data_IF_229920777840
#
_entry.id   IF_229920777840
#
_cell.length_a   1.000
_cell.length_b   1.000
_cell.length_c   1.000
_cell.angle_alpha   90.00
_cell.angle_beta   90.00
_cell.angle_gamma   90.00
#
_symmetry.space_group_name_H-M   'P 1'
#
loop_
_entity.id
_entity.type
_entity.pdbx_description
1 polymer ?
2 non-polymer ?
3 water ?
#
# COMPACT_ATOMS: atom_id res chain seq x y z
N UNK A 18 -4.02 -23.11 -4.22
CA UNK A 18 -2.61 -22.78 -4.39
C UNK A 18 -1.90 -23.89 -5.18
N UNK A 19 -0.90 -23.50 -5.96
CA UNK A 19 -0.13 -24.50 -6.70
C UNK A 19 0.88 -25.17 -5.79
N UNK A 20 1.00 -26.50 -5.84
CA UNK A 20 1.98 -27.18 -4.99
C UNK A 20 3.40 -26.97 -5.50
N UNK A 21 4.34 -27.13 -4.56
CA UNK A 21 5.75 -27.06 -4.92
C UNK A 21 6.12 -28.25 -5.81
N UNK A 22 6.92 -27.98 -6.85
CA UNK A 22 7.24 -29.01 -7.82
C UNK A 22 8.21 -30.05 -7.30
N UNK A 23 9.01 -29.73 -6.28
CA UNK A 23 10.08 -30.61 -5.83
C UNK A 23 9.80 -31.29 -4.50
N UNK A 24 8.71 -30.94 -3.82
CA UNK A 24 8.28 -31.65 -2.63
C UNK A 24 6.77 -31.76 -2.62
N UNK A 25 6.26 -32.66 -1.79
CA UNK A 25 4.84 -32.97 -1.78
C UNK A 25 4.06 -32.28 -0.66
N UNK A 26 4.73 -31.73 0.34
CA UNK A 26 4.06 -31.26 1.55
C UNK A 26 3.82 -29.76 1.58
N UNK A 27 4.35 -28.99 0.62
CA UNK A 27 4.29 -27.54 0.68
C UNK A 27 3.71 -26.96 -0.59
N UNK A 28 3.08 -25.80 -0.45
CA UNK A 28 2.64 -25.02 -1.59
C UNK A 28 3.79 -24.14 -2.07
N UNK A 29 3.77 -23.81 -3.36
CA UNK A 29 4.83 -23.00 -3.93
C UNK A 29 4.75 -21.56 -3.43
N UNK A 30 5.91 -20.92 -3.36
CA UNK A 30 5.98 -19.49 -3.10
C UNK A 30 6.71 -18.71 -4.16
N UNK A 31 7.62 -19.34 -4.92
CA UNK A 31 8.39 -18.66 -5.94
C UNK A 31 8.33 -19.47 -7.24
N UNK A 32 8.68 -18.79 -8.33
CA UNK A 32 8.78 -19.39 -9.65
C UNK A 32 10.17 -19.07 -10.19
N UNK A 33 10.80 -20.08 -10.77
CA UNK A 33 12.10 -19.96 -11.43
C UNK A 33 11.90 -20.31 -12.89
N UNK A 34 12.10 -19.32 -13.76
CA UNK A 34 11.93 -19.52 -15.19
C UNK A 34 13.06 -20.37 -15.76
N UNK A 35 14.28 -20.21 -15.24
CA UNK A 35 15.39 -21.00 -15.73
C UNK A 35 15.15 -22.49 -15.49
N UNK A 36 14.59 -22.84 -14.34
CA UNK A 36 14.25 -24.23 -14.04
C UNK A 36 12.83 -24.60 -14.43
N UNK A 37 12.03 -23.64 -14.90
CA UNK A 37 10.63 -23.88 -15.25
C UNK A 37 9.90 -24.56 -14.08
N UNK A 38 10.08 -24.00 -12.88
CA UNK A 38 9.65 -24.71 -11.69
C UNK A 38 9.03 -23.76 -10.67
N UNK A 39 7.94 -24.21 -10.06
CA UNK A 39 7.38 -23.55 -8.88
C UNK A 39 7.93 -24.24 -7.64
N UNK A 40 8.40 -23.45 -6.68
CA UNK A 40 9.09 -23.98 -5.52
C UNK A 40 8.60 -23.29 -4.24
N UNK A 41 8.55 -24.06 -3.15
CA UNK A 41 8.44 -23.46 -1.84
C UNK A 41 9.81 -22.91 -1.42
N UNK A 42 9.82 -22.17 -0.32
CA UNK A 42 11.06 -21.50 0.08
C UNK A 42 12.15 -22.49 0.46
N UNK A 43 11.79 -23.55 1.19
CA UNK A 43 12.75 -24.59 1.53
C UNK A 43 13.39 -25.18 0.28
N UNK A 44 12.57 -25.58 -0.68
CA UNK A 44 13.10 -26.18 -1.90
C UNK A 44 13.82 -25.14 -2.76
N UNK A 45 13.40 -23.89 -2.71
CA UNK A 45 14.13 -22.84 -3.39
C UNK A 45 15.57 -22.75 -2.87
N UNK A 46 15.72 -22.72 -1.55
CA UNK A 46 17.05 -22.70 -0.95
C UNK A 46 17.83 -23.96 -1.29
N UNK A 47 17.17 -25.13 -1.25
CA UNK A 47 17.86 -26.37 -1.55
C UNK A 47 18.37 -26.41 -2.99
N UNK A 48 17.56 -25.89 -3.92
CA UNK A 48 17.91 -25.98 -5.33
C UNK A 48 18.99 -24.97 -5.69
N UNK A 49 18.89 -23.74 -5.19
CA UNK A 49 19.78 -22.69 -5.69
C UNK A 49 21.00 -22.45 -4.81
N UNK A 50 21.12 -23.12 -3.67
CA UNK A 50 22.36 -23.11 -2.92
C UNK A 50 23.28 -24.28 -3.27
N UNK A 51 22.92 -25.06 -4.29
CA UNK A 51 23.70 -26.25 -4.61
C UNK A 51 25.07 -25.90 -5.17
N UNK A 52 25.17 -24.79 -5.89
CA UNK A 52 26.43 -24.39 -6.52
C UNK A 52 26.29 -22.96 -7.02
N UNK A 53 27.43 -22.39 -7.41
CA UNK A 53 27.47 -20.99 -7.85
C UNK A 53 26.71 -20.77 -9.15
N UNK A 54 26.51 -21.81 -9.96
CA UNK A 54 25.77 -21.65 -11.20
C UNK A 54 24.27 -21.51 -10.92
N UNK A 55 23.73 -22.40 -10.08
CA UNK A 55 22.31 -22.36 -9.79
C UNK A 55 21.94 -21.14 -8.96
N UNK A 56 22.87 -20.63 -8.14
CA UNK A 56 22.57 -19.48 -7.30
C UNK A 56 22.30 -18.22 -8.10
N UNK A 57 22.70 -18.18 -9.37
CA UNK A 57 22.48 -17.00 -10.21
C UNK A 57 21.07 -16.93 -10.77
N UNK A 58 20.30 -18.02 -10.68
CA UNK A 58 18.96 -18.03 -11.24
C UNK A 58 18.11 -16.94 -10.63
N UNK A 59 17.38 -16.22 -11.48
CA UNK A 59 16.47 -15.19 -11.03
C UNK A 59 15.08 -15.79 -10.79
N UNK A 60 14.51 -15.51 -9.63
CA UNK A 60 13.23 -16.07 -9.23
C UNK A 60 12.29 -14.95 -8.81
N UNK A 61 11.00 -15.22 -8.89
CA UNK A 61 9.98 -14.21 -8.58
C UNK A 61 8.91 -14.84 -7.71
N UNK A 62 8.29 -14.02 -6.87
CA UNK A 62 7.24 -14.54 -6.00
C UNK A 62 6.01 -14.90 -6.82
N UNK A 63 5.19 -15.80 -6.27
CA UNK A 63 3.98 -16.27 -6.94
C UNK A 63 2.87 -15.24 -6.75
N UNK A 64 2.00 -15.14 -7.76
CA UNK A 64 0.87 -14.22 -7.70
C UNK A 64 0.09 -14.40 -6.41
N UNK A 65 -0.30 -13.28 -5.81
CA UNK A 65 -0.99 -13.33 -4.52
C UNK A 65 -2.49 -13.57 -4.65
N UNK A 66 -3.04 -13.44 -5.86
CA UNK A 66 -4.47 -13.68 -6.07
C UNK A 66 -4.71 -15.17 -6.36
N UNK A 67 -4.23 -15.65 -7.51
CA UNK A 67 -4.49 -17.02 -7.90
C UNK A 67 -3.56 -18.01 -7.20
N UNK A 68 -2.38 -17.55 -6.77
CA UNK A 68 -1.37 -18.40 -6.12
C UNK A 68 -0.93 -19.55 -7.02
N UNK A 69 -1.07 -19.40 -8.34
CA UNK A 69 -0.71 -20.46 -9.28
C UNK A 69 0.20 -19.99 -10.40
N UNK A 70 0.55 -18.71 -10.46
CA UNK A 70 1.25 -18.12 -11.59
C UNK A 70 2.33 -17.18 -11.07
N UNK A 71 3.35 -16.89 -11.86
CA UNK A 71 4.40 -15.98 -11.40
C UNK A 71 3.89 -14.55 -11.37
N UNK A 72 4.25 -13.82 -10.32
CA UNK A 72 3.86 -12.42 -10.21
C UNK A 72 4.56 -11.60 -11.28
N UNK A 73 3.81 -10.73 -11.95
CA UNK A 73 4.36 -9.89 -13.00
C UNK A 73 4.23 -8.40 -12.73
N UNK A 74 3.30 -7.97 -11.89
CA UNK A 74 3.07 -6.56 -11.66
C UNK A 74 2.77 -6.30 -10.20
N UNK A 75 3.45 -5.31 -9.63
CA UNK A 75 3.22 -4.89 -8.26
C UNK A 75 2.30 -3.67 -8.26
N UNK A 76 1.25 -3.74 -7.46
CA UNK A 76 0.32 -2.63 -7.27
C UNK A 76 0.34 -2.25 -5.80
N UNK A 77 0.84 -1.04 -5.51
CA UNK A 77 0.93 -0.57 -4.14
C UNK A 77 -0.45 -0.25 -3.57
N UNK A 78 -1.37 0.26 -4.41
CA UNK A 78 -2.71 0.56 -3.92
C UNK A 78 -3.41 -0.71 -3.45
N UNK A 79 -3.38 -1.75 -4.27
CA UNK A 79 -3.91 -3.05 -3.86
C UNK A 79 -2.99 -3.79 -2.90
N UNK A 80 -1.77 -3.33 -2.72
CA UNK A 80 -0.76 -4.03 -1.92
C UNK A 80 -0.65 -5.48 -2.36
N UNK A 81 -0.39 -5.67 -3.65
CA UNK A 81 -0.50 -7.01 -4.23
C UNK A 81 0.46 -7.17 -5.39
N UNK A 82 1.06 -8.35 -5.47
CA UNK A 82 1.88 -8.75 -6.60
C UNK A 82 1.10 -9.79 -7.39
N UNK A 83 0.77 -9.48 -8.64
CA UNK A 83 -0.15 -10.29 -9.43
C UNK A 83 0.49 -10.75 -10.73
N UNK A 84 0.01 -11.89 -11.23
CA UNK A 84 0.35 -12.28 -12.60
C UNK A 84 -0.40 -11.40 -13.59
N UNK A 85 -0.02 -11.52 -14.87
CA UNK A 85 -0.58 -10.65 -15.89
C UNK A 85 -2.10 -10.81 -15.99
N UNK A 86 -2.58 -12.05 -15.96
CA UNK A 86 -4.01 -12.31 -16.04
C UNK A 86 -4.75 -11.72 -14.86
N UNK A 87 -4.27 -11.97 -13.64
CA UNK A 87 -4.90 -11.41 -12.45
C UNK A 87 -4.80 -9.89 -12.44
N UNK A 88 -3.67 -9.35 -12.92
CA UNK A 88 -3.53 -7.90 -13.00
C UNK A 88 -4.61 -7.31 -13.90
N UNK A 89 -4.77 -7.85 -15.11
CA UNK A 89 -5.79 -7.33 -16.02
C UNK A 89 -7.19 -7.52 -15.45
N UNK A 90 -7.48 -8.69 -14.87
CA UNK A 90 -8.81 -8.94 -14.33
C UNK A 90 -9.14 -8.00 -13.19
N UNK A 91 -8.16 -7.69 -12.35
CA UNK A 91 -8.39 -6.80 -11.22
C UNK A 91 -8.59 -5.37 -11.69
N UNK A 92 -7.74 -4.91 -12.61
CA UNK A 92 -7.72 -3.50 -12.98
C UNK A 92 -8.56 -3.17 -14.21
N UNK A 93 -9.38 -4.11 -14.70
CA UNK A 93 -10.37 -3.82 -15.73
C UNK A 93 -11.79 -3.92 -15.20
N UNK A 94 -11.97 -4.15 -13.90
CA UNK A 94 -13.31 -4.34 -13.36
C UNK A 94 -14.11 -3.05 -13.38
N UNK A 95 -13.49 -1.93 -13.03
CA UNK A 95 -14.17 -0.65 -12.97
C UNK A 95 -13.16 0.46 -13.26
N UNK A 96 -13.62 1.65 -13.65
CA UNK A 96 -12.67 2.74 -13.92
C UNK A 96 -11.84 3.14 -12.72
N UNK A 97 -12.31 2.87 -11.50
CA UNK A 97 -11.51 3.19 -10.31
C UNK A 97 -10.29 2.29 -10.21
N UNK A 98 -10.44 1.01 -10.55
CA UNK A 98 -9.29 0.10 -10.55
C UNK A 98 -8.36 0.39 -11.71
N UNK A 99 -8.89 0.87 -12.84
CA UNK A 99 -8.05 1.17 -13.99
C UNK A 99 -7.03 2.26 -13.67
N UNK A 100 -7.34 3.13 -12.70
CA UNK A 100 -6.44 4.23 -12.38
C UNK A 100 -5.19 3.79 -11.66
N UNK A 101 -5.19 2.60 -11.07
CA UNK A 101 -4.05 2.14 -10.29
C UNK A 101 -2.78 2.07 -11.14
N UNK A 102 -1.69 2.61 -10.62
CA UNK A 102 -0.40 2.53 -11.27
C UNK A 102 0.34 1.29 -10.76
N UNK A 103 0.78 0.44 -11.69
CA UNK A 103 1.49 -0.78 -11.34
C UNK A 103 2.88 -0.74 -11.94
N UNK A 104 3.82 -1.41 -11.27
CA UNK A 104 5.20 -1.47 -11.72
C UNK A 104 5.55 -2.89 -12.11
N UNK A 105 6.35 -3.10 -13.16
CA UNK A 105 6.75 -4.47 -13.53
C UNK A 105 7.66 -5.07 -12.47
N UNK A 106 7.43 -6.34 -12.17
CA UNK A 106 8.22 -7.06 -11.17
C UNK A 106 9.37 -7.77 -11.87
N UNK A 107 10.59 -7.57 -11.36
CA UNK A 107 11.79 -8.13 -11.95
C UNK A 107 12.32 -9.29 -11.11
N UNK A 108 12.54 -10.45 -11.72
CA UNK A 108 13.17 -11.56 -10.97
C UNK A 108 14.58 -11.18 -10.55
N UNK A 109 15.02 -11.75 -9.43
CA UNK A 109 16.26 -11.32 -8.78
C UNK A 109 17.06 -12.54 -8.31
N UNK A 110 18.29 -12.28 -7.86
CA UNK A 110 19.25 -13.30 -7.44
C UNK A 110 19.62 -14.20 -8.61
N UNK B 18 12.42 8.26 14.27
CA UNK B 18 11.24 8.46 13.45
C UNK B 18 10.89 9.94 13.36
N UNK B 19 10.83 10.44 12.13
CA UNK B 19 10.45 11.83 11.89
C UNK B 19 8.94 11.99 12.06
N UNK B 20 8.48 13.02 12.77
CA UNK B 20 7.04 13.15 13.02
C UNK B 20 6.29 13.67 11.80
N UNK B 21 4.97 13.44 11.83
CA UNK B 21 4.11 13.92 10.76
C UNK B 21 4.03 15.44 10.80
N UNK B 22 4.06 16.05 9.61
CA UNK B 22 4.11 17.51 9.51
C UNK B 22 2.76 18.16 9.80
N UNK B 23 1.66 17.43 9.73
CA UNK B 23 0.33 18.01 9.82
C UNK B 23 -0.49 17.53 11.01
N UNK B 24 0.06 16.68 11.87
CA UNK B 24 -0.59 16.32 13.12
C UNK B 24 0.49 16.10 14.17
N UNK B 25 0.08 15.72 15.38
CA UNK B 25 1.00 15.61 16.51
C UNK B 25 1.24 14.20 16.99
N UNK B 26 0.28 13.30 16.86
CA UNK B 26 0.32 12.01 17.56
C UNK B 26 0.95 10.89 16.75
N UNK B 27 1.40 11.15 15.52
CA UNK B 27 1.86 10.07 14.65
C UNK B 27 3.21 10.40 14.03
N UNK B 28 4.00 9.35 13.80
CA UNK B 28 5.20 9.46 12.99
C UNK B 28 4.86 9.31 11.52
N UNK B 29 5.72 9.87 10.66
CA UNK B 29 5.42 9.91 9.25
C UNK B 29 5.45 8.51 8.63
N UNK B 30 4.90 8.42 7.42
CA UNK B 30 4.85 7.17 6.68
C UNK B 30 5.13 7.44 5.20
N UNK B 31 4.55 8.52 4.68
CA UNK B 31 4.71 8.90 3.29
C UNK B 31 5.38 10.26 3.23
N UNK B 32 5.96 10.55 2.07
CA UNK B 32 6.55 11.84 1.76
C UNK B 32 6.00 12.30 0.43
N UNK B 33 5.58 13.56 0.39
CA UNK B 33 5.08 14.21 -0.82
C UNK B 33 6.03 15.33 -1.19
N UNK B 34 6.64 15.20 -2.37
CA UNK B 34 7.54 16.24 -2.87
C UNK B 34 6.78 17.51 -3.23
N UNK B 35 5.58 17.36 -3.78
CA UNK B 35 4.80 18.53 -4.21
C UNK B 35 4.49 19.45 -3.03
N UNK B 36 4.11 18.87 -1.89
CA UNK B 36 3.87 19.65 -0.68
C UNK B 36 5.12 19.82 0.17
N UNK B 37 6.21 19.15 -0.18
CA UNK B 37 7.42 19.12 0.64
C UNK B 37 7.07 18.73 2.08
N UNK B 38 6.35 17.61 2.21
CA UNK B 38 5.76 17.26 3.50
C UNK B 38 5.96 15.78 3.81
N UNK B 39 6.10 15.49 5.09
CA UNK B 39 6.13 14.13 5.60
C UNK B 39 4.84 13.91 6.39
N UNK B 40 4.07 12.89 6.00
CA UNK B 40 2.74 12.68 6.53
C UNK B 40 2.59 11.26 7.06
N UNK B 41 1.82 11.11 8.13
CA UNK B 41 1.29 9.81 8.46
C UNK B 41 0.19 9.44 7.46
N UNK B 42 -0.17 8.16 7.44
CA UNK B 42 -1.11 7.68 6.43
C UNK B 42 -2.46 8.39 6.54
N UNK B 43 -2.92 8.63 7.77
CA UNK B 43 -4.18 9.34 7.95
C UNK B 43 -4.12 10.75 7.37
N UNK B 44 -3.02 11.46 7.62
CA UNK B 44 -2.89 12.81 7.05
C UNK B 44 -2.69 12.77 5.56
N UNK B 45 -2.02 11.73 5.04
CA UNK B 45 -1.96 11.55 3.60
C UNK B 45 -3.36 11.45 3.01
N UNK B 46 -4.22 10.65 3.65
CA UNK B 46 -5.61 10.52 3.19
C UNK B 46 -6.34 11.86 3.27
N UNK B 47 -6.21 12.55 4.40
CA UNK B 47 -6.92 13.82 4.57
C UNK B 47 -6.47 14.86 3.55
N UNK B 48 -5.19 14.88 3.22
CA UNK B 48 -4.65 15.91 2.35
C UNK B 48 -4.96 15.62 0.89
N UNK B 49 -4.74 14.38 0.46
CA UNK B 49 -4.83 14.04 -0.96
C UNK B 49 -6.18 13.46 -1.36
N UNK B 50 -7.18 13.53 -0.49
CA UNK B 50 -8.55 13.21 -0.87
C UNK B 50 -9.39 14.46 -1.10
N UNK B 51 -8.84 15.65 -0.85
CA UNK B 51 -9.64 16.87 -0.89
C UNK B 51 -10.20 17.13 -2.28
N UNK B 52 -9.41 16.92 -3.31
CA UNK B 52 -9.82 17.21 -4.68
C UNK B 52 -8.95 16.39 -5.62
N UNK B 53 -9.20 16.55 -6.93
CA UNK B 53 -8.44 15.79 -7.92
C UNK B 53 -7.01 16.30 -8.04
N UNK B 54 -6.83 17.62 -7.95
CA UNK B 54 -5.49 18.20 -8.07
C UNK B 54 -4.56 17.63 -7.02
N UNK B 55 -5.02 17.59 -5.76
CA UNK B 55 -4.19 17.03 -4.70
C UNK B 55 -4.03 15.52 -4.88
N UNK B 56 -5.09 14.84 -5.34
CA UNK B 56 -5.02 13.40 -5.55
C UNK B 56 -4.01 13.03 -6.63
N UNK B 57 -3.67 13.97 -7.52
CA UNK B 57 -2.65 13.69 -8.53
C UNK B 57 -1.23 13.81 -8.01
N UNK B 58 -1.04 14.23 -6.76
CA UNK B 58 0.30 14.35 -6.20
C UNK B 58 0.95 12.98 -6.07
N UNK B 59 2.19 12.86 -6.54
CA UNK B 59 2.94 11.63 -6.44
C UNK B 59 3.68 11.59 -5.10
N UNK B 60 3.49 10.50 -4.36
CA UNK B 60 4.04 10.34 -3.02
C UNK B 60 4.81 9.02 -2.95
N UNK B 61 5.73 8.94 -1.99
CA UNK B 61 6.56 7.75 -1.83
C UNK B 61 6.67 7.40 -0.36
N UNK B 62 6.75 6.12 -0.06
CA UNK B 62 6.89 5.68 1.32
C UNK B 62 8.23 6.13 1.89
N UNK B 63 8.24 6.31 3.22
CA UNK B 63 9.45 6.77 3.90
C UNK B 63 10.41 5.59 4.05
N UNK B 64 11.70 5.90 4.19
CA UNK B 64 12.71 4.88 4.36
C UNK B 64 12.40 4.02 5.58
N UNK B 65 12.55 2.71 5.44
CA UNK B 65 12.24 1.80 6.52
C UNK B 65 13.38 1.66 7.53
N UNK B 66 14.54 2.23 7.24
CA UNK B 66 15.68 2.18 8.18
C UNK B 66 15.69 3.43 9.05
N UNK B 67 15.96 4.59 8.43
CA UNK B 67 16.06 5.83 9.19
C UNK B 67 14.69 6.45 9.46
N UNK B 68 13.74 6.23 8.56
CA UNK B 68 12.39 6.79 8.68
C UNK B 68 12.41 8.32 8.73
N UNK B 69 13.44 8.92 8.15
CA UNK B 69 13.59 10.37 8.07
C UNK B 69 13.72 10.89 6.65
N UNK B 70 13.62 10.02 5.63
CA UNK B 70 13.89 10.40 4.26
C UNK B 70 13.03 9.57 3.33
N UNK B 71 12.72 10.07 2.14
CA UNK B 71 11.91 9.28 1.21
C UNK B 71 12.67 8.08 0.67
N UNK B 72 11.96 6.95 0.57
CA UNK B 72 12.56 5.74 0.04
C UNK B 72 12.89 5.91 -1.44
N UNK B 73 14.00 5.31 -1.86
CA UNK B 73 14.48 5.50 -3.23
C UNK B 73 14.79 4.17 -3.92
N UNK B 74 15.12 3.14 -3.16
CA UNK B 74 15.53 1.86 -3.73
C UNK B 74 14.90 0.71 -2.97
N UNK B 75 14.34 -0.25 -3.71
CA UNK B 75 13.80 -1.48 -3.15
C UNK B 75 14.81 -2.60 -3.34
N UNK B 76 15.14 -3.28 -2.25
CA UNK B 76 15.99 -4.46 -2.28
C UNK B 76 15.15 -5.64 -1.80
N UNK B 77 14.87 -6.58 -2.70
CA UNK B 77 14.09 -7.75 -2.35
C UNK B 77 14.88 -8.69 -1.45
N UNK B 78 16.20 -8.80 -1.67
CA UNK B 78 17.01 -9.65 -0.82
C UNK B 78 16.94 -9.17 0.64
N UNK B 79 16.96 -7.86 0.85
CA UNK B 79 16.80 -7.30 2.18
C UNK B 79 15.35 -7.07 2.57
N UNK B 80 14.41 -7.23 1.63
CA UNK B 80 13.00 -6.94 1.87
C UNK B 80 12.83 -5.53 2.43
N UNK B 81 13.52 -4.57 1.81
CA UNK B 81 13.62 -3.25 2.40
C UNK B 81 13.53 -2.16 1.34
N UNK B 82 12.79 -1.11 1.65
CA UNK B 82 12.71 0.09 0.81
C UNK B 82 13.46 1.20 1.54
N UNK B 83 14.57 1.63 0.96
CA UNK B 83 15.50 2.51 1.65
C UNK B 83 15.70 3.80 0.85
N UNK B 84 16.07 4.86 1.58
CA UNK B 84 16.48 6.10 0.93
C UNK B 84 17.88 5.93 0.34
N UNK B 85 18.37 6.98 -0.32
CA UNK B 85 19.64 6.90 -1.04
C UNK B 85 20.79 6.65 -0.08
N UNK B 86 20.90 7.46 0.97
CA UNK B 86 22.01 7.33 1.91
C UNK B 86 21.98 5.98 2.60
N UNK B 87 20.81 5.53 3.04
CA UNK B 87 20.71 4.23 3.71
C UNK B 87 21.00 3.09 2.73
N UNK B 88 20.55 3.22 1.48
CA UNK B 88 20.89 2.23 0.47
C UNK B 88 22.41 2.10 0.32
N UNK B 89 23.09 3.24 0.20
CA UNK B 89 24.55 3.22 0.05
C UNK B 89 25.23 2.64 1.28
N UNK B 90 24.76 3.01 2.48
CA UNK B 90 25.40 2.53 3.70
C UNK B 90 25.16 1.04 3.92
N UNK B 91 23.96 0.55 3.57
CA UNK B 91 23.66 -0.87 3.72
C UNK B 91 24.46 -1.70 2.73
N UNK B 92 24.58 -1.23 1.49
CA UNK B 92 25.21 -2.03 0.46
C UNK B 92 26.67 -1.72 0.25
N UNK B 93 27.28 -0.94 1.15
CA UNK B 93 28.73 -0.78 1.19
C UNK B 93 29.35 -1.45 2.41
N UNK B 94 28.56 -2.20 3.18
CA UNK B 94 29.07 -2.79 4.42
C UNK B 94 30.05 -3.92 4.14
N UNK B 95 29.85 -4.69 3.08
CA UNK B 95 30.67 -5.86 2.77
C UNK B 95 30.40 -6.32 1.34
N UNK B 96 31.24 -7.20 0.77
CA UNK B 96 30.98 -7.65 -0.61
C UNK B 96 29.67 -8.38 -0.81
N UNK B 97 29.14 -9.07 0.22
CA UNK B 97 27.85 -9.73 0.06
C UNK B 97 26.74 -8.72 -0.14
N UNK B 98 26.71 -7.66 0.66
CA UNK B 98 25.69 -6.63 0.49
C UNK B 98 25.82 -5.93 -0.86
N UNK B 99 27.07 -5.74 -1.34
CA UNK B 99 27.26 -5.07 -2.62
C UNK B 99 26.56 -5.80 -3.75
N UNK B 100 26.59 -7.14 -3.72
CA UNK B 100 26.02 -7.92 -4.82
C UNK B 100 24.51 -7.74 -4.94
N UNK B 101 23.85 -7.23 -3.90
CA UNK B 101 22.40 -7.09 -3.93
C UNK B 101 21.95 -6.22 -5.09
N UNK B 102 20.89 -6.65 -5.75
CA UNK B 102 20.32 -5.92 -6.88
C UNK B 102 19.14 -5.10 -6.38
N UNK B 103 19.20 -3.79 -6.57
CA UNK B 103 18.16 -2.87 -6.11
C UNK B 103 17.44 -2.24 -7.29
N UNK B 104 16.16 -1.97 -7.09
CA UNK B 104 15.28 -1.42 -8.13
C UNK B 104 14.83 -0.05 -7.68
N UNK B 105 14.92 0.99 -8.52
CA UNK B 105 14.49 2.32 -8.08
C UNK B 105 12.99 2.37 -7.81
N UNK B 106 12.63 3.07 -6.74
CA UNK B 106 11.24 3.25 -6.33
C UNK B 106 10.71 4.52 -6.96
N UNK B 107 9.49 4.46 -7.50
CA UNK B 107 8.89 5.61 -8.15
C UNK B 107 7.66 6.08 -7.37
N UNK B 108 7.55 7.38 -7.11
CA UNK B 108 6.31 7.89 -6.50
C UNK B 108 5.13 7.66 -7.42
N UNK B 109 3.94 7.53 -6.82
CA UNK B 109 2.74 7.14 -7.55
C UNK B 109 1.53 7.89 -7.01
N UNK B 110 0.43 7.79 -7.76
CA UNK B 110 -0.86 8.37 -7.41
C UNK B 110 -0.76 9.86 -7.10
N UNK C 18 -22.73 18.44 1.47
CA UNK C 18 -22.24 17.06 1.37
C UNK C 18 -21.29 16.92 0.20
N UNK C 19 -20.75 15.72 0.01
CA UNK C 19 -19.79 15.47 -1.03
C UNK C 19 -20.30 14.40 -1.98
N UNK C 20 -20.14 14.58 -3.29
CA UNK C 20 -20.67 13.61 -4.24
C UNK C 20 -19.86 12.32 -4.29
N UNK C 21 -20.54 11.25 -4.67
CA UNK C 21 -19.86 9.98 -4.94
C UNK C 21 -19.04 10.12 -6.22
N UNK C 22 -17.81 9.62 -6.18
CA UNK C 22 -16.92 9.72 -7.33
C UNK C 22 -17.29 8.75 -8.45
N UNK C 23 -17.99 7.66 -8.12
CA UNK C 23 -18.37 6.70 -9.16
C UNK C 23 -19.64 7.12 -9.87
N UNK C 24 -20.63 7.62 -9.13
CA UNK C 24 -21.90 8.05 -9.71
C UNK C 24 -22.20 9.48 -9.25
N UNK C 25 -22.73 10.28 -10.18
CA UNK C 25 -23.08 11.67 -9.87
C UNK C 25 -24.46 11.79 -9.25
N UNK C 26 -25.22 10.70 -9.16
CA UNK C 26 -26.61 10.76 -8.71
C UNK C 26 -26.78 10.32 -7.26
N UNK C 27 -25.70 10.25 -6.49
CA UNK C 27 -25.79 9.90 -5.08
C UNK C 27 -24.70 10.62 -4.31
N UNK C 28 -24.88 10.69 -2.99
CA UNK C 28 -23.91 11.32 -2.11
C UNK C 28 -23.03 10.26 -1.47
N UNK C 29 -21.76 10.60 -1.26
CA UNK C 29 -20.79 9.63 -0.78
C UNK C 29 -21.08 9.24 0.67
N UNK C 30 -20.89 7.96 0.97
CA UNK C 30 -20.97 7.46 2.33
C UNK C 30 -19.64 6.96 2.87
N UNK C 31 -18.72 6.52 1.99
CA UNK C 31 -17.44 5.99 2.42
C UNK C 31 -16.33 6.58 1.56
N UNK C 32 -15.10 6.33 2.00
CA UNK C 32 -13.89 6.73 1.30
C UNK C 32 -12.90 5.58 1.37
N UNK C 33 -12.25 5.33 0.24
CA UNK C 33 -11.21 4.33 0.13
C UNK C 33 -9.92 5.02 -0.30
N UNK C 34 -8.90 4.90 0.54
CA UNK C 34 -7.61 5.50 0.22
C UNK C 34 -6.90 4.71 -0.87
N UNK C 35 -7.02 3.38 -0.83
CA UNK C 35 -6.41 2.56 -1.87
C UNK C 35 -6.97 2.91 -3.24
N UNK C 36 -8.28 3.07 -3.35
CA UNK C 36 -8.91 3.51 -4.58
C UNK C 36 -8.93 5.03 -4.73
N UNK C 37 -8.52 5.76 -3.70
CA UNK C 37 -8.42 7.22 -3.76
C UNK C 37 -9.75 7.86 -4.18
N UNK C 38 -10.83 7.45 -3.51
CA UNK C 38 -12.13 7.92 -3.98
C UNK C 38 -13.17 7.85 -2.87
N UNK C 39 -14.11 8.79 -2.93
CA UNK C 39 -15.33 8.71 -2.13
C UNK C 39 -16.40 7.99 -2.94
N UNK C 40 -17.13 7.11 -2.26
CA UNK C 40 -18.11 6.23 -2.91
C UNK C 40 -19.41 6.23 -2.11
N UNK C 41 -20.52 6.17 -2.83
CA UNK C 41 -21.80 5.86 -2.23
C UNK C 41 -21.88 4.36 -1.95
N UNK C 42 -22.96 3.96 -1.28
CA UNK C 42 -23.05 2.59 -0.76
C UNK C 42 -23.06 1.56 -1.89
N UNK C 43 -23.99 1.72 -2.84
CA UNK C 43 -24.08 0.76 -3.95
C UNK C 43 -22.78 0.72 -4.74
N UNK C 44 -22.14 1.88 -4.95
CA UNK C 44 -20.89 1.91 -5.70
C UNK C 44 -19.75 1.27 -4.92
N UNK C 45 -19.72 1.48 -3.60
CA UNK C 45 -18.72 0.81 -2.78
C UNK C 45 -18.86 -0.71 -2.88
N UNK C 46 -20.09 -1.20 -2.73
CA UNK C 46 -20.31 -2.64 -2.83
C UNK C 46 -19.96 -3.15 -4.23
N UNK C 47 -20.30 -2.39 -5.26
CA UNK C 47 -20.00 -2.80 -6.63
C UNK C 47 -18.50 -2.87 -6.88
N UNK C 48 -17.74 -1.92 -6.33
CA UNK C 48 -16.31 -1.86 -6.59
C UNK C 48 -15.57 -2.94 -5.83
N UNK C 49 -15.94 -3.17 -4.56
CA UNK C 49 -15.16 -4.05 -3.71
C UNK C 49 -15.69 -5.49 -3.64
N UNK C 50 -16.72 -5.82 -4.40
CA UNK C 50 -17.17 -7.20 -4.54
C UNK C 50 -16.75 -7.81 -5.87
N UNK C 51 -15.92 -7.11 -6.64
CA UNK C 51 -15.55 -7.61 -7.96
C UNK C 51 -14.59 -8.78 -7.88
N UNK C 52 -13.60 -8.71 -6.98
CA UNK C 52 -12.58 -9.75 -6.89
C UNK C 52 -12.06 -9.81 -5.46
N UNK C 53 -11.26 -10.84 -5.18
CA UNK C 53 -10.72 -11.04 -3.85
C UNK C 53 -9.67 -10.00 -3.49
N UNK C 54 -9.02 -9.38 -4.47
CA UNK C 54 -8.04 -8.35 -4.18
C UNK C 54 -8.73 -7.07 -3.72
N UNK C 55 -9.82 -6.69 -4.39
CA UNK C 55 -10.52 -5.46 -4.04
C UNK C 55 -11.28 -5.58 -2.73
N UNK C 56 -11.71 -6.79 -2.38
CA UNK C 56 -12.44 -6.98 -1.12
C UNK C 56 -11.58 -6.69 0.10
N UNK C 57 -10.25 -6.76 -0.03
CA UNK C 57 -9.37 -6.54 1.09
C UNK C 57 -9.21 -5.07 1.46
N UNK C 58 -9.73 -4.16 0.65
CA UNK C 58 -9.57 -2.74 0.91
C UNK C 58 -10.34 -2.32 2.16
N UNK C 59 -9.73 -1.42 2.93
CA UNK C 59 -10.40 -0.80 4.07
C UNK C 59 -11.05 0.49 3.61
N UNK C 60 -12.36 0.60 3.82
CA UNK C 60 -13.11 1.81 3.54
C UNK C 60 -13.62 2.38 4.86
N UNK C 61 -13.57 3.70 4.99
CA UNK C 61 -14.02 4.37 6.20
C UNK C 61 -15.17 5.30 5.84
N UNK C 62 -15.97 5.66 6.83
CA UNK C 62 -17.10 6.52 6.53
C UNK C 62 -16.66 7.98 6.46
N UNK C 63 -17.41 8.77 5.68
CA UNK C 63 -17.13 10.19 5.59
C UNK C 63 -17.41 10.85 6.93
N UNK C 64 -16.69 11.93 7.21
CA UNK C 64 -16.88 12.64 8.47
C UNK C 64 -18.33 13.06 8.65
N UNK C 65 -18.90 12.71 9.80
CA UNK C 65 -20.30 13.01 10.07
C UNK C 65 -20.56 14.49 10.33
N UNK C 66 -19.51 15.29 10.49
CA UNK C 66 -19.68 16.74 10.67
C UNK C 66 -19.64 17.44 9.32
N UNK C 67 -18.48 17.44 8.67
CA UNK C 67 -18.30 18.20 7.44
C UNK C 67 -18.89 17.50 6.23
N UNK C 68 -19.01 16.17 6.27
CA UNK C 68 -19.52 15.34 5.18
C UNK C 68 -18.71 15.50 3.90
N UNK C 69 -17.46 15.97 4.00
CA UNK C 69 -16.60 16.12 2.83
C UNK C 69 -15.19 15.58 3.04
N UNK C 70 -14.88 15.05 4.20
CA UNK C 70 -13.55 14.53 4.50
C UNK C 70 -13.64 13.13 5.08
N UNK C 71 -12.63 12.30 4.88
CA UNK C 71 -12.66 10.94 5.44
C UNK C 71 -12.49 10.96 6.95
N UNK C 72 -13.34 10.21 7.66
CA UNK C 72 -13.27 10.18 9.11
C UNK C 72 -12.00 9.48 9.57
N UNK C 73 -11.45 9.97 10.69
CA UNK C 73 -10.25 9.37 11.26
C UNK C 73 -10.37 9.06 12.74
N UNK C 74 -11.40 9.56 13.43
CA UNK C 74 -11.52 9.36 14.87
C UNK C 74 -12.98 9.09 15.23
N UNK C 75 -13.22 8.00 15.96
CA UNK C 75 -14.55 7.63 16.42
C UNK C 75 -14.69 8.02 17.89
N UNK C 76 -15.74 8.79 18.19
CA UNK C 76 -16.06 9.17 19.56
C UNK C 76 -17.40 8.56 19.95
N UNK C 77 -17.40 7.81 21.05
CA UNK C 77 -18.62 7.16 21.53
C UNK C 77 -19.56 8.16 22.19
N UNK C 78 -19.02 9.08 22.99
CA UNK C 78 -19.87 10.06 23.66
C UNK C 78 -20.62 10.92 22.65
N UNK C 79 -19.92 11.41 21.63
CA UNK C 79 -20.56 12.13 20.54
C UNK C 79 -21.29 11.21 19.57
N UNK C 80 -21.07 9.90 19.68
CA UNK C 80 -21.66 8.92 18.77
C UNK C 80 -21.41 9.31 17.32
N UNK C 81 -20.14 9.60 17.01
CA UNK C 81 -19.81 10.16 15.71
C UNK C 81 -18.45 9.65 15.25
N UNK C 82 -18.25 9.70 13.94
CA UNK C 82 -16.96 9.43 13.31
C UNK C 82 -16.56 10.67 12.53
N UNK C 83 -15.47 11.31 12.96
CA UNK C 83 -15.09 12.63 12.48
C UNK C 83 -13.71 12.59 11.84
N UNK C 84 -13.51 13.48 10.87
CA UNK C 84 -12.19 13.65 10.27
C UNK C 84 -11.26 14.36 11.26
N UNK C 85 -9.98 14.46 10.88
CA UNK C 85 -8.96 14.96 11.79
C UNK C 85 -9.24 16.40 12.22
N UNK C 86 -9.55 17.26 11.26
CA UNK C 86 -9.80 18.66 11.58
C UNK C 86 -11.05 18.82 12.44
N UNK C 87 -12.13 18.15 12.07
CA UNK C 87 -13.37 18.25 12.85
C UNK C 87 -13.19 17.66 14.23
N UNK C 88 -12.46 16.54 14.35
CA UNK C 88 -12.18 15.96 15.65
C UNK C 88 -11.40 16.93 16.53
N UNK C 89 -10.36 17.55 15.97
CA UNK C 89 -9.58 18.53 16.71
C UNK C 89 -10.46 19.69 17.19
N UNK C 90 -11.25 20.25 16.28
CA UNK C 90 -12.16 21.33 16.66
C UNK C 90 -13.09 20.90 17.79
N UNK C 91 -13.69 19.72 17.67
CA UNK C 91 -14.69 19.28 18.62
C UNK C 91 -14.08 19.08 20.00
N UNK C 92 -12.92 18.44 20.07
CA UNK C 92 -12.34 18.06 21.34
C UNK C 92 -11.31 19.05 21.86
N UNK C 93 -11.18 20.22 21.22
CA UNK C 93 -10.41 21.31 21.80
C UNK C 93 -11.30 22.43 22.33
N UNK C 94 -12.60 22.19 22.45
CA UNK C 94 -13.53 23.27 22.72
C UNK C 94 -13.57 23.64 24.20
N UNK C 95 -13.51 22.64 25.09
CA UNK C 95 -13.61 22.87 26.53
C UNK C 95 -13.14 21.61 27.27
N UNK C 96 -12.93 21.68 28.59
CA UNK C 96 -12.47 20.47 29.30
C UNK C 96 -13.41 19.28 29.17
N UNK C 97 -14.72 19.51 29.19
CA UNK C 97 -15.67 18.41 29.07
C UNK C 97 -15.49 17.68 27.75
N UNK C 98 -15.30 18.42 26.65
CA UNK C 98 -15.07 17.78 25.35
C UNK C 98 -13.68 17.17 25.28
N UNK C 99 -12.71 17.73 26.01
CA UNK C 99 -11.35 17.20 25.97
C UNK C 99 -11.27 15.81 26.59
N UNK C 100 -12.10 15.52 27.60
CA UNK C 100 -12.08 14.24 28.28
C UNK C 100 -12.83 13.14 27.53
N UNK C 101 -13.04 13.29 26.23
CA UNK C 101 -13.74 12.30 25.43
C UNK C 101 -12.75 11.27 24.88
N UNK C 102 -13.00 10.00 25.18
CA UNK C 102 -12.15 8.92 24.68
C UNK C 102 -12.49 8.62 23.23
N UNK C 103 -11.51 8.79 22.35
CA UNK C 103 -11.70 8.57 20.93
C UNK C 103 -10.75 7.48 20.43
N UNK C 104 -11.18 6.75 19.41
CA UNK C 104 -10.45 5.62 18.86
C UNK C 104 -10.08 5.96 17.42
N UNK C 105 -8.83 5.77 17.00
CA UNK C 105 -8.46 6.12 15.63
C UNK C 105 -9.10 5.18 14.61
N UNK C 106 -9.27 5.72 13.40
CA UNK C 106 -9.84 4.96 12.28
C UNK C 106 -8.79 4.94 11.16
N UNK C 107 -8.43 3.75 10.72
CA UNK C 107 -7.31 3.52 9.80
C UNK C 107 -7.76 3.70 8.36
N UNK C 108 -7.06 4.49 7.54
CA UNK C 108 -7.48 4.66 6.15
C UNK C 108 -7.16 3.48 5.25
N UNK C 109 -6.11 2.72 5.54
CA UNK C 109 -5.71 1.60 4.70
C UNK C 109 -5.51 0.35 5.54
N UNK C 110 -5.26 -0.76 4.84
CA UNK C 110 -4.87 -2.11 5.31
C UNK C 110 -5.80 -3.15 4.71
X LIG D 1 9.16 -27.78 -1.85
X LIG E 1 16.39 -22.17 -10.81
X LIG F 1 -2.72 -14.59 -10.64
X LIG G 1 -4.47 -2.17 -8.05
X LIG H 1 -0.48 13.05 10.56
X LIG I 1 0.91 16.44 -1.80
X LIG J 1 17.10 5.99 5.18
X LIG K 1 20.18 -5.34 -0.09
X LIG L 1 -22.11 5.97 -6.29
X LIG M 1 -10.91 0.27 -2.50
X LIG N 1 -14.91 16.66 9.20
X LIG O 1 -16.32 13.52 21.64
#
# INVERSE_FOLDING_TARGET
GSLKQESNDIGSGENNRARPCDTCRSNACTVYCHADSAYLCMSCDAQVHSANRVASRHKRVRVCESCERAPAAFLCEADDASLCTACDSEVHSANPLARRHQRVPILPISG
GSLKQESNDIGSGENNRARPCDTCRSNACTVYCHADSAYLCMSCDAQVHSANRVASRHKRVRVCESCERAPAAFLCEADDASLCTACDSEVHSANPLARRHQRVPILPISG
GSLKQESNDIGSGENNRARPCDTCRSNACTVYCHADSAYLCMSCDAQVHSANRVASRHKRVRVCESCERAPAAFLCEADDASLCTACDSEVHSANPLARRHQRVPILPISG
ZN ZN
ZN ZN
ZN ZN
ZN ZN
ZN ZN
ZN ZN
ZN ZN
ZN ZN
ZN ZN
ZN ZN
ZN ZN
ZN ZN
#
